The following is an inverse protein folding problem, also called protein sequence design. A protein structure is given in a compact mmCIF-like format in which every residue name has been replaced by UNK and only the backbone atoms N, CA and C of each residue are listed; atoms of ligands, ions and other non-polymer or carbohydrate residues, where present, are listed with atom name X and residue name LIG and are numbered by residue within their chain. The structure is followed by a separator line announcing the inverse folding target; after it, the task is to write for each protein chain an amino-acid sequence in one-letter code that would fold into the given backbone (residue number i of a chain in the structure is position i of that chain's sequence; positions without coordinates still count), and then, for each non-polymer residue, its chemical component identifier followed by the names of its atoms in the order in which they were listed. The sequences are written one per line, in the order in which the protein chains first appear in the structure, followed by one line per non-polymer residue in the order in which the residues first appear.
data_IF_825077527284
#
_entry.id   IF_825077527284
#
_cell.length_a   1.000
_cell.length_b   1.000
_cell.length_c   1.000
_cell.angle_alpha   90.00
_cell.angle_beta   90.00
_cell.angle_gamma   90.00
#
_symmetry.space_group_name_H-M   'P 1'
#
loop_
_entity.id
_entity.type
_entity.pdbx_description
1 polymer ?
#
# COMPACT_ATOMS: atom_id res chain seq x y z
N UNK A 1 -6.64 1.66 -17.52
CA UNK A 1 -7.33 3.31 -16.65
C UNK A 1 -7.99 2.91 -15.91
N UNK A 2 -8.56 1.77 -15.32
CA UNK A 2 -9.74 1.19 -14.54
C UNK A 2 -8.95 1.60 -13.09
N UNK A 3 -7.81 1.14 -12.79
CA UNK A 3 -7.09 1.34 -11.71
C UNK A 3 -7.04 3.09 -10.90
N UNK A 4 -6.76 3.99 -11.65
CA UNK A 4 -6.64 5.07 -11.29
C UNK A 4 -8.04 5.72 -10.87
N UNK A 5 -9.08 4.97 -11.74
CA UNK A 5 -10.44 5.78 -11.33
C UNK A 5 -10.77 5.36 -9.68
N UNK A 6 -10.43 3.95 -9.38
CA UNK A 6 -11.04 3.24 -8.15
C UNK A 6 -9.79 4.32 -6.76
N UNK A 7 -8.72 4.03 -7.28
CA UNK A 7 -7.88 4.94 -6.22
C UNK A 7 -8.44 6.12 -5.66
N UNK A 8 -8.54 7.17 -7.23
CA UNK A 8 -9.18 8.39 -6.74
C UNK A 8 -10.42 8.08 -5.96
N UNK A 9 -11.16 7.33 -5.65
CA UNK A 9 -12.73 7.52 -5.50
C UNK A 9 -11.97 7.03 -4.10
N UNK A 10 -11.28 6.10 -3.84
CA UNK A 10 -11.44 5.79 -2.46
C UNK A 10 -10.39 6.99 -1.72
N UNK A 11 -9.66 7.55 -2.38
CA UNK A 11 -8.96 8.82 -1.69
C UNK A 11 -10.13 9.84 -1.40
N UNK A 12 -10.97 9.96 -2.28
CA UNK A 12 -11.85 11.03 -2.07
C UNK A 12 -12.95 10.65 -0.75
N UNK A 13 -13.44 9.15 -1.29
CA UNK A 13 -14.06 8.98 0.21
C UNK A 13 -13.47 8.76 1.75
N UNK A 14 -11.91 8.76 1.55
CA UNK A 14 -11.64 8.75 2.57
C UNK A 14 -11.22 10.34 3.61
N UNK A 15 -11.35 11.18 2.66
CA UNK A 15 -11.24 12.56 2.81
C UNK A 15 -12.80 12.81 3.76
N UNK A 16 -13.64 12.58 3.11
CA UNK A 16 -15.02 12.93 3.50
C UNK A 16 -15.06 12.56 4.22
N UNK A 17 -14.89 11.21 4.86
CA UNK A 17 -14.71 10.83 5.70
C UNK A 17 -14.22 11.59 7.12
N UNK A 18 -12.61 12.04 6.90
CA UNK A 18 -12.26 12.54 7.78
C UNK A 18 -12.85 14.12 7.89
N UNK A 19 -13.22 14.84 7.23
CA UNK A 19 -14.25 16.20 7.04
C UNK A 19 -15.20 15.56 8.09
N UNK A 20 -16.02 14.99 7.42
CA UNK A 20 -17.30 14.26 8.60
C UNK A 20 -17.29 14.43 9.64
N UNK A 21 -16.02 13.31 9.82
CA UNK A 21 -15.61 13.34 11.78
C UNK A 21 -15.25 14.67 12.04
N UNK A 22 -14.24 15.44 11.58
CA UNK A 22 -14.18 16.31 12.02
C UNK A 22 -14.99 17.90 12.77
N UNK A 23 -15.68 17.65 11.42
CA UNK A 23 -16.95 18.86 11.58
C UNK A 23 -18.23 18.37 12.45
N UNK A 24 -18.34 17.21 12.32
CA UNK A 24 -19.46 16.44 13.53
C UNK A 24 -18.86 16.55 14.34
N UNK A 25 -17.69 16.22 14.87
CA UNK A 25 -17.23 16.41 16.62
C UNK A 25 -17.31 17.60 16.86
N UNK A 26 -16.55 18.82 16.06
CA UNK A 26 -16.67 20.34 16.28
C UNK A 26 -18.09 20.76 16.30
N UNK A 27 -19.07 20.24 15.51
CA UNK A 27 -20.64 20.07 15.77
C UNK A 27 -21.67 19.93 17.52
N UNK A 28 -20.64 18.60 17.74
CA UNK A 28 -21.34 18.01 19.03
C UNK A 28 -20.57 18.89 20.19
N UNK A 29 -19.19 19.27 20.32
CA UNK A 29 -18.49 20.36 20.52
C UNK A 29 -19.20 21.71 21.17
N UNK A 30 -19.62 22.40 19.97
CA UNK A 30 -20.54 23.64 20.49
C UNK A 30 -22.13 23.26 20.94
N UNK A 31 -22.42 22.13 20.58
CA UNK A 31 -23.75 21.85 20.98
C UNK A 31 -24.02 21.64 22.44
N UNK A 32 -23.19 20.67 22.83
CA UNK A 32 -22.83 20.37 24.99
C UNK A 32 -22.20 21.52 24.94
N UNK A 33 -23.41 21.65 26.04
CA UNK A 33 -23.39 23.36 26.69
C UNK A 33 -22.33 22.96 28.13
N UNK A 34 -22.00 23.87 29.05
CA UNK A 34 -20.71 23.61 29.93
C UNK A 34 -21.81 22.84 31.44
N UNK A 35 -23.00 22.41 31.22
CA UNK A 35 -23.60 22.05 32.78
C UNK A 35 -23.30 20.51 32.60
N UNK A 36 -22.79 19.85 31.21
CA UNK A 36 -22.38 18.50 31.30
C UNK A 36 -21.11 18.22 31.21
N UNK A 37 -20.50 18.89 32.14
CA UNK A 37 -18.54 18.57 32.21
C UNK A 37 -18.11 17.42 31.57
N UNK A 38 -19.14 16.19 32.07
CA UNK A 38 -18.03 15.10 31.34
C UNK A 38 -18.49 14.55 29.82
N UNK A 39 -19.60 15.51 29.67
CA UNK A 39 -19.73 15.29 27.65
C UNK A 39 -18.75 15.96 27.22
N UNK A 40 -18.13 17.40 27.75
CA UNK A 40 -17.12 18.03 26.87
C UNK A 40 -15.94 17.17 26.53
N UNK A 41 -15.50 16.54 27.78
CA UNK A 41 -14.25 16.08 27.98
C UNK A 41 -14.86 14.93 26.79
N UNK A 42 -15.51 13.62 26.97
CA UNK A 42 -15.69 12.74 25.77
C UNK A 42 -15.90 12.85 24.73
N UNK A 43 -16.61 14.71 24.17
CA UNK A 43 -16.25 15.03 22.83
C UNK A 43 -15.48 15.38 22.15
N UNK A 44 -14.04 15.60 23.43
CA UNK A 44 -12.79 16.06 22.91
C UNK A 44 -11.81 14.75 22.86
N UNK A 45 -12.20 14.02 23.17
CA UNK A 45 -11.12 13.02 23.40
C UNK A 45 -11.76 11.97 21.62
N UNK A 46 -12.81 12.08 21.41
CA UNK A 46 -13.55 12.07 20.18
C UNK A 46 -12.30 12.51 19.00
N UNK A 47 -11.87 13.69 19.13
CA UNK A 47 -10.58 14.07 17.73
C UNK A 47 -9.89 13.60 17.73
N UNK A 48 -8.99 12.42 18.86
CA UNK A 48 -8.15 11.41 18.64
C UNK A 48 -8.64 10.58 17.00
N UNK A 49 -9.95 10.53 16.98
CA UNK A 49 -10.11 9.83 16.21
C UNK A 49 -9.95 9.93 14.17
N UNK A 50 -10.50 11.19 14.09
CA UNK A 50 -10.13 11.65 12.91
C UNK A 50 -8.45 11.92 12.63
N UNK A 51 -7.73 12.40 13.81
CA UNK A 51 -5.96 12.28 13.65
C UNK A 51 -5.50 11.49 13.42
N UNK A 52 -6.09 9.80 14.10
CA UNK A 52 -5.18 9.06 14.29
C UNK A 52 -5.78 8.32 12.80
N UNK A 53 -6.84 8.15 12.23
CA UNK A 53 -6.97 7.72 10.87
C UNK A 53 -6.78 8.36 9.79
N UNK A 54 -6.78 10.00 9.89
CA UNK A 54 -5.77 10.72 8.77
C UNK A 54 -4.28 10.51 8.66
N UNK A 55 -3.65 10.01 9.91
CA UNK A 55 -2.18 9.43 9.98
C UNK A 55 -2.17 8.33 9.70
N UNK A 56 -2.79 7.18 9.56
CA UNK A 56 -3.15 5.46 8.93
C UNK A 56 -3.14 6.23 7.31
N UNK A 57 -4.24 6.84 6.96
CA UNK A 57 -4.63 6.82 5.37
C UNK A 57 -3.31 7.58 4.81
N UNK A 58 -3.11 8.92 5.28
CA UNK A 58 -2.71 9.99 4.26
C UNK A 58 -1.16 10.57 4.86
N UNK A 59 -0.46 9.46 6.08
CA UNK A 59 0.76 9.72 6.65
C UNK A 59 1.22 10.64 7.20
N UNK A 60 2.22 11.70 7.50
CA UNK A 60 2.47 12.42 8.16
C UNK A 60 1.74 14.14 7.90
N UNK A 61 1.72 14.07 6.65
CA UNK A 61 1.31 15.27 6.16
C UNK A 61 -0.51 15.49 6.50
N UNK A 62 -1.42 14.15 6.27
CA UNK A 62 -2.62 14.39 6.68
C UNK A 62 -2.99 14.39 7.91
N UNK A 63 -2.47 13.88 9.00
CA UNK A 63 -2.13 14.00 10.61
C UNK A 63 -1.87 15.26 10.85
N UNK A 64 -1.37 15.80 10.60
CA UNK A 64 -0.77 17.34 10.80
C UNK A 64 -1.66 18.45 10.17
N UNK A 65 -2.15 18.17 9.47
CA UNK A 65 -3.10 18.95 8.52
C UNK A 65 -4.37 19.03 9.61
N UNK A 66 -5.18 17.76 10.07
CA UNK A 66 -6.27 17.66 10.66
C UNK A 66 -5.75 17.75 11.65
N UNK A 67 -4.36 17.76 12.84
CA UNK A 67 -4.09 17.93 13.78
C UNK A 67 -4.27 19.73 13.86
N UNK A 68 -3.83 20.48 12.92
CA UNK A 68 -3.72 21.62 12.99
C UNK A 68 -5.20 22.80 12.66
N UNK A 69 -5.97 21.50 11.88
CA UNK A 69 -7.41 22.29 11.86
C UNK A 69 -7.99 21.59 13.19
N UNK A 70 -8.09 20.29 13.58
CA UNK A 70 -9.09 20.73 15.04
C UNK A 70 -8.57 21.50 16.02
N UNK A 71 -7.03 21.79 16.13
CA UNK A 71 -6.63 22.89 16.86
C UNK A 71 -6.92 24.05 16.63
N UNK A 72 -7.37 24.80 15.04
CA UNK A 72 -7.69 25.78 14.63
C UNK A 72 -9.44 25.75 15.19
N UNK A 73 -9.98 24.93 15.11
CA UNK A 73 -11.54 24.83 15.28
C UNK A 73 -11.70 25.05 17.10
N UNK A 74 -10.60 24.45 17.82
CA UNK A 74 -10.52 24.28 18.87
C UNK A 74 -10.45 25.26 19.75
N UNK A 75 -9.37 26.19 19.23
CA UNK A 75 -9.00 27.59 19.81
C UNK A 75 -9.96 28.49 20.26
N UNK A 76 -10.91 28.96 19.26
CA UNK A 76 -11.52 29.88 19.87
C UNK A 76 -12.28 29.66 20.44
N UNK A 77 -12.45 28.26 21.08
CA UNK A 77 -13.63 28.16 22.34
C UNK A 77 -13.18 28.37 23.67
N UNK A 78 -11.78 27.97 23.35
CA UNK A 78 -10.53 28.01 24.78
C UNK A 78 -10.29 29.09 24.90
N UNK A 79 -9.98 30.23 24.06
CA UNK A 79 -9.61 31.87 24.45
C UNK A 79 -10.99 32.18 24.82
N UNK A 80 -11.81 32.15 24.56
CA UNK A 80 -12.71 32.40 25.08
C UNK A 80 -13.35 32.29 26.25
N UNK A 81 -12.93 30.82 27.01
CA UNK A 81 -13.25 30.16 28.34
C UNK A 81 -12.04 30.65 29.36
N UNK A 82 -11.02 31.03 28.76
CA UNK A 82 -9.78 31.23 29.29
C UNK A 82 -9.88 32.18 30.79
N UNK A 83 -9.45 31.38 31.95
CA UNK A 83 -9.82 31.49 33.41
C UNK A 83 -8.65 31.52 34.26
N UNK A 84 -7.38 31.46 33.34
CA UNK A 84 -6.09 32.31 34.03
C UNK A 84 -5.31 31.00 34.61
N UNK A 85 -5.12 30.01 33.64
CA UNK A 85 -4.11 28.81 33.92
C UNK A 85 -5.09 27.72 35.18
N UNK A 86 -6.35 27.96 35.21
CA UNK A 86 -7.27 26.77 35.65
C UNK A 86 -6.65 25.36 35.54
N UNK A 87 -7.27 24.49 36.29
CA UNK A 87 -6.80 22.85 35.79
C UNK A 87 -7.23 22.86 34.79
N UNK A 88 -8.66 23.48 34.46
CA UNK A 88 -9.62 22.81 33.38
C UNK A 88 -8.82 23.37 32.22
N UNK A 89 -7.84 24.51 32.42
CA UNK A 89 -7.36 25.49 31.22
C UNK A 89 -5.94 24.25 30.22
N UNK A 90 -5.46 24.19 31.74
CA UNK A 90 -4.52 22.82 31.99
C UNK A 90 -4.64 21.87 30.88
N UNK A 91 -5.48 21.29 31.14
CA UNK A 91 -6.03 19.85 30.48
C UNK A 91 -6.34 20.67 28.53
N UNK A 92 -6.77 21.53 28.48
CA UNK A 92 -7.23 21.69 27.04
C UNK A 92 -6.24 22.07 26.10
N UNK A 93 -4.98 22.68 27.17
CA UNK A 93 -3.34 23.18 26.08
C UNK A 93 -2.68 21.58 26.59
N UNK A 94 -2.97 20.96 27.46
CA UNK A 94 -1.97 19.85 27.27
C UNK A 94 -2.57 18.57 25.88
N UNK A 95 -4.31 18.48 25.74
CA UNK A 95 -4.58 17.86 24.81
C UNK A 95 -4.40 18.41 23.35
N UNK A 96 -4.42 19.59 23.07
CA UNK A 96 -3.59 20.02 21.74
C UNK A 96 -2.36 19.67 21.47
N UNK A 97 -1.68 19.57 22.68
CA UNK A 97 0.06 19.21 21.78
C UNK A 97 -0.51 17.94 22.27
N UNK A 98 -1.05 17.08 22.98
CA UNK A 98 -1.44 15.72 22.43
C UNK A 98 -2.06 14.91 20.98
N UNK A 99 -3.03 16.45 20.66
CA UNK A 99 -3.38 15.59 19.61
C UNK A 99 -2.18 16.19 18.32
N UNK A 100 -1.23 17.19 18.58
CA UNK A 100 -0.44 17.44 17.71
C UNK A 100 1.02 16.13 17.84
N UNK A 101 1.24 15.80 18.97
CA UNK A 101 2.03 14.85 19.23
C UNK A 101 1.50 13.56 18.61
N UNK A 102 0.31 12.87 18.72
CA UNK A 102 -0.12 11.84 17.56
C UNK A 102 0.20 12.11 16.84
N UNK A 103 -0.14 13.32 16.34
CA UNK A 103 -0.25 13.49 14.51
C UNK A 103 0.98 12.93 14.20
N UNK A 104 2.15 13.51 14.60
CA UNK A 104 3.36 13.68 14.40
C UNK A 104 4.07 12.04 14.53
N UNK A 105 3.92 11.21 15.68
CA UNK A 105 3.78 9.53 15.74
C UNK A 105 3.21 8.79 14.65
N UNK A 106 2.16 8.94 14.62
CA UNK A 106 1.04 7.95 13.91
C UNK A 106 1.42 8.28 12.73
N UNK A 107 2.11 9.58 12.11
CA UNK A 107 2.25 9.87 10.58
C UNK A 107 3.27 9.88 10.54
N UNK A 108 4.54 10.25 10.98
CA UNK A 108 5.62 9.62 10.67
C UNK A 108 6.34 7.90 10.87
N UNK A 109 5.16 6.78 11.56
CA UNK A 109 5.45 5.55 11.95
C UNK A 109 4.72 5.11 10.41
N UNK A 110 3.80 5.58 9.71
CA UNK A 110 2.92 5.11 8.80
C UNK A 110 3.90 5.82 7.60
N UNK A 111 4.20 6.46 7.45
CA UNK A 111 5.60 7.08 6.98
C UNK A 111 6.40 6.08 6.57
N UNK A 112 7.40 5.92 7.95
CA UNK A 112 8.59 5.39 7.53
C UNK A 112 8.10 3.72 7.49
N UNK A 113 6.76 2.86 7.93
CA UNK A 113 6.35 1.77 7.43
C UNK A 113 6.19 1.48 5.66
N UNK A 114 5.65 2.60 5.63
CA UNK A 114 5.12 2.69 4.22
C UNK A 114 6.63 2.61 3.45
N UNK A 115 7.48 3.24 3.46
CA UNK A 115 8.76 3.54 2.94
C UNK A 115 9.50 2.01 3.24
N UNK A 116 9.35 1.50 3.82
CA UNK A 116 10.02 -0.33 3.96
C UNK A 116 9.57 -0.78 3.84
N UNK A 117 8.28 -1.36 3.56
CA UNK A 117 7.76 -2.13 2.60
C UNK A 117 8.21 -1.54 1.08
N UNK A 118 7.68 -0.47 0.15
CA UNK A 118 8.55 -0.21 -0.57
C UNK A 118 10.15 -0.59 -0.66
N UNK A 119 10.80 0.00 0.04
CA UNK A 119 12.65 -0.48 -0.26
C UNK A 119 12.50 -2.38 -0.16
N UNK A 120 11.16 -2.83 0.29
CA UNK A 120 11.63 -4.37 0.62
C UNK A 120 10.92 -5.32 -0.90
N UNK A 121 10.17 -4.39 -1.60
CA UNK A 121 9.43 -4.87 -2.74
C UNK A 121 10.47 -4.79 -4.12
N UNK A 122 11.24 -3.29 -4.29
CA UNK A 122 12.03 -2.52 -4.89
C UNK A 122 13.10 -3.58 -4.62
N UNK A 123 13.46 -4.10 -3.84
CA UNK A 123 14.61 -5.41 -3.79
C UNK A 123 14.44 -6.87 -3.85
N UNK A 124 12.93 -7.10 -3.64
CA UNK A 124 12.61 -8.20 -4.56
C UNK A 124 12.21 -7.92 -6.36
N UNK A 125 12.07 -7.04 -6.59
CA UNK A 125 11.62 -6.89 -7.72
C UNK A 125 13.15 -6.73 -8.58
N UNK A 126 14.00 -6.29 -7.69
CA UNK A 126 15.29 -5.80 -8.52
C UNK A 126 16.06 -7.57 -8.69
N UNK A 127 16.06 -7.95 -7.48
CA UNK A 127 16.26 -9.65 -7.23
C UNK A 127 15.60 -10.49 -8.38
N UNK A 128 14.30 -10.97 -8.57
CA UNK A 128 13.33 -11.18 -9.44
C UNK A 128 14.25 -11.10 -11.15
N UNK A 129 14.68 -9.56 -10.77
CA UNK A 129 14.91 -9.21 -12.64
C UNK A 129 16.03 -10.20 -12.61
N UNK A 130 17.17 -9.64 -12.22
CA UNK A 130 18.31 -10.92 -11.90
C UNK A 130 18.11 -11.85 -12.24
N UNK A 131 17.46 -12.28 -11.38
CA UNK A 131 17.45 -14.37 -11.54
C UNK A 131 16.84 -14.50 -12.78
N UNK A 132 15.74 -13.76 -13.28
CA UNK A 132 15.30 -14.34 -14.72
C UNK A 132 16.03 -13.86 -15.91
N UNK A 133 17.14 -12.64 -15.28
CA UNK A 133 18.29 -12.71 -16.23
C UNK A 133 19.46 -13.85 -16.70
N UNK A 134 19.92 -14.45 -15.80
CA UNK A 134 20.44 -15.24 -15.18
C UNK A 134 19.67 -16.72 -15.89
N UNK A 135 18.56 -16.92 -15.29
CA UNK A 135 17.77 -18.54 -16.35
C UNK A 135 17.69 -18.02 -17.41
N UNK A 136 17.73 -16.87 -17.86
CA UNK A 136 16.89 -16.73 -19.37
C UNK A 136 18.44 -17.02 -20.31
N UNK A 137 19.43 -16.67 -19.72
CA UNK A 137 20.67 -16.79 -20.44
C UNK A 137 21.12 -18.81 -20.99
N UNK A 138 20.95 -19.44 -19.90
CA UNK A 138 21.52 -20.69 -20.06
C UNK A 138 19.89 -21.29 -20.44
N UNK A 139 18.43 -21.19 -20.26
CA UNK A 139 17.60 -21.75 -21.27
C UNK A 139 17.54 -21.13 -22.78
N UNK A 140 18.26 -20.15 -22.78
CA UNK A 140 18.59 -19.83 -24.81
C UNK A 140 19.54 -20.65 -24.73
N UNK A 141 20.35 -20.48 -24.31
CA UNK A 141 21.61 -22.06 -24.93
C UNK A 141 21.33 -23.29 -25.32
N UNK A 142 20.30 -23.82 -24.48
CA UNK A 142 19.81 -25.07 -24.59
C UNK A 142 19.34 -25.15 -25.16
N UNK A 143 17.52 -24.15 -25.73
CA UNK A 143 16.95 -24.62 -26.74
C UNK A 143 17.67 -24.18 -27.93
N UNK A 144 18.77 -23.28 -28.51
CA UNK A 144 19.84 -23.29 -29.29
C UNK A 144 20.68 -24.31 -29.47
N UNK A 145 20.93 -25.12 -28.62
CA UNK A 145 21.51 -26.62 -29.15
C UNK A 145 20.66 -27.47 -29.25
N UNK A 146 19.02 -27.36 -29.33
CA UNK A 146 18.27 -28.24 -28.75
C UNK A 146 17.75 -28.11 -30.42
N UNK A 147 17.54 -27.36 -30.71
CA UNK A 147 17.35 -26.62 -32.29
C UNK A 147 18.21 -27.22 -33.48
N UNK A 148 19.52 -27.15 -33.37
CA UNK A 148 20.35 -27.29 -34.12
C UNK A 148 20.56 -29.14 -33.61
N UNK A 149 20.22 -29.63 -32.30
CA UNK A 149 20.00 -31.14 -32.94
C UNK A 149 18.86 -31.81 -33.63
N UNK A 150 17.71 -30.70 -33.54
CA UNK A 150 16.22 -31.24 -33.92
C UNK A 150 16.57 -31.34 -35.83
N UNK A 151 17.91 -30.49 -36.54
CA UNK A 151 17.88 -29.90 -37.90
C UNK A 151 18.54 -30.89 -38.21
N UNK A 152 19.31 -31.77 -36.99
CA UNK A 152 19.79 -33.25 -38.24
C UNK A 152 18.74 -34.56 -38.35
N UNK A 153 17.77 -34.23 -38.09
CA UNK A 153 16.70 -35.00 -38.10
C UNK A 153 15.22 -34.52 -38.86
N UNK A 154 14.93 -35.83 -38.98
CA UNK A 154 13.44 -36.00 -40.04
C UNK A 154 12.25 -35.42 -39.27
N UNK A 155 11.34 -34.85 -39.78
CA UNK A 155 10.23 -34.37 -39.44
C UNK A 155 9.73 -35.40 -38.47
N UNK A 156 9.07 -36.38 -39.13
CA UNK A 156 8.41 -37.93 -38.58
C UNK A 156 8.87 -38.74 -37.86
N UNK A 157 10.30 -38.15 -37.33
CA UNK A 157 11.31 -39.03 -36.34
C UNK A 157 11.00 -39.34 -35.22
N UNK A 158 10.94 -40.18 -34.27
CA UNK A 158 10.64 -40.24 -32.71
C UNK A 158 11.87 -38.87 -32.03
N UNK A 159 13.09 -39.62 -32.69
CA UNK A 159 14.21 -37.97 -32.10
C UNK A 159 13.64 -36.65 -32.34
N UNK A 160 13.08 -36.24 -33.42
CA UNK A 160 12.72 -35.20 -34.04
C UNK A 160 11.17 -34.59 -32.80
N UNK A 161 10.26 -35.61 -32.69
CA UNK A 161 9.55 -35.07 -31.63
C UNK A 161 9.82 -35.49 -29.98
N UNK A 162 10.85 -35.98 -29.68
CA UNK A 162 11.38 -35.81 -28.77
C UNK A 162 12.15 -34.94 -28.57
N UNK A 163 12.52 -34.19 -29.04
CA UNK A 163 13.59 -33.06 -29.12
C UNK A 163 12.37 -31.68 -28.89
N UNK A 164 11.28 -31.90 -29.49
CA UNK A 164 10.33 -31.07 -29.29
C UNK A 164 9.91 -30.48 -28.06
N UNK A 165 9.42 -32.44 -27.74
CA UNK A 165 8.90 -32.30 -26.28
C UNK A 165 9.76 -31.57 -25.12
N UNK A 166 11.02 -31.56 -25.25
CA UNK A 166 11.91 -30.76 -24.51
C UNK A 166 12.18 -29.35 -24.55
N UNK A 167 11.95 -29.35 -26.06
CA UNK A 167 11.78 -27.48 -26.62
C UNK A 167 10.63 -27.15 -25.91
N UNK A 168 9.52 -27.62 -25.66
CA UNK A 168 8.28 -27.60 -25.19
C UNK A 168 7.93 -26.81 -23.77
N UNK A 169 9.10 -27.71 -23.09
CA UNK A 169 9.13 -27.66 -21.44
C UNK A 169 10.46 -26.42 -20.86
N UNK A 170 11.25 -26.31 -22.21
CA UNK A 170 12.24 -24.98 -21.79
C UNK A 170 10.74 -23.93 -22.31
N UNK A 171 9.99 -24.05 -23.29
CA UNK A 171 9.54 -22.58 -23.45
C UNK A 171 8.43 -22.65 -22.82
N UNK A 172 8.02 -23.38 -21.79
CA UNK A 172 6.89 -23.26 -20.32
C UNK A 172 7.84 -22.72 -18.97
N UNK A 173 8.76 -22.67 -19.35
CA UNK A 173 10.30 -22.56 -18.10
C UNK A 173 10.56 -20.78 -18.76
N UNK A 174 10.51 -20.60 -19.72
CA UNK A 174 11.21 -19.33 -19.77
C UNK A 174 9.36 -18.58 -19.87
N UNK A 175 8.60 -19.05 -20.09
CA UNK A 175 7.54 -18.18 -19.66
C UNK A 175 7.29 -17.99 -18.29
N UNK A 176 7.32 -18.92 -17.33
CA UNK A 176 7.28 -19.04 -15.61
C UNK A 176 8.31 -17.48 -15.40
N UNK A 177 9.77 -17.40 -15.70
CA UNK A 177 11.24 -16.68 -15.91
C UNK A 177 10.52 -15.30 -16.13
N UNK A 178 9.96 -15.42 -17.29
CA UNK A 178 9.23 -14.07 -17.74
C UNK A 178 8.19 -13.35 -16.58
N UNK A 179 7.06 -14.29 -16.16
CA UNK A 179 6.50 -13.33 -15.40
C UNK A 179 6.54 -13.02 -13.82
N UNK A 180 8.01 -13.51 -13.56
CA UNK A 180 9.02 -13.34 -12.49
C UNK A 180 9.65 -12.18 -12.85
N UNK A 181 10.16 -11.97 -13.83
CA UNK A 181 10.79 -10.19 -14.24
C UNK A 181 9.61 -8.96 -14.48
N UNK A 182 8.60 -9.85 -14.70
CA UNK A 182 7.16 -8.38 -14.90
C UNK A 182 6.61 -8.52 -13.16
N UNK A 183 7.38 -9.08 -12.14
CA UNK A 183 6.58 -8.47 -11.33
C UNK A 183 6.18 -7.01 -10.63
N UNK A 184 4.80 -7.01 -10.40
CA UNK A 184 4.41 -5.20 -10.24
C UNK A 184 3.63 -5.44 -8.55
N UNK A 185 3.51 -6.22 -7.94
CA UNK A 185 2.97 -6.28 -6.73
C UNK A 185 3.44 -7.82 -6.07
N UNK A 186 3.10 -7.82 -4.97
CA UNK A 186 3.70 -9.32 -4.28
C UNK A 186 1.91 -9.92 -3.71
N UNK A 187 0.98 -10.29 -4.45
CA UNK A 187 -0.31 -10.86 -4.04
C UNK A 187 0.23 -12.63 -3.79
N UNK A 188 -0.04 -13.05 -2.55
CA UNK A 188 -0.02 -14.39 -1.93
C UNK A 188 -1.31 -14.97 -2.14
N UNK A 189 -1.16 -16.06 -2.06
CA UNK A 189 -2.47 -17.30 -1.56
C UNK A 189 -1.97 -18.58 -1.15
N UNK A 190 -2.95 -19.33 -0.05
CA UNK A 190 -2.65 -19.94 0.41
C UNK A 190 -2.69 -21.29 -0.72
N UNK A 191 -1.44 -21.80 -0.20
CA UNK A 191 -1.26 -23.48 -1.06
C UNK A 191 -1.16 -24.65 0.31
N UNK A 192 -2.18 -25.49 -0.35
CA UNK A 192 -2.50 -26.61 0.96
C UNK A 192 -2.43 -26.57 2.06
N UNK A 193 -3.35 -25.46 2.70
CA UNK A 193 -3.36 -24.86 4.18
C UNK A 193 -2.25 -24.18 4.87
N UNK A 194 -1.07 -24.58 4.35
CA UNK A 194 0.06 -24.41 5.55
C UNK A 194 1.01 -23.81 4.79
N UNK A 195 1.18 -23.64 3.36
CA UNK A 195 1.57 -23.19 2.64
C UNK A 195 1.37 -21.59 2.38
N UNK A 196 2.09 -20.60 2.00
CA UNK A 196 1.74 -19.25 1.61
C UNK A 196 2.70 -19.20 0.24
N UNK A 197 1.76 -19.06 -0.97
CA UNK A 197 2.80 -18.83 -2.16
C UNK A 197 2.63 -17.32 -2.71
N UNK A 198 3.48 -16.99 -3.50
CA UNK A 198 3.26 -15.53 -4.19
C UNK A 198 2.69 -16.50 -5.75
N UNK A 199 1.46 -15.54 -5.94
CA UNK A 199 0.16 -16.12 -7.41
C UNK A 199 1.15 -15.00 -8.23
N UNK A 200 1.76 -15.24 -9.05
CA UNK A 200 2.49 -14.58 -10.27
C UNK A 200 1.43 -14.11 -11.19
N UNK A 201 0.82 -14.47 -11.21
CA UNK A 201 -0.76 -13.90 -12.46
C UNK A 201 -1.20 -12.70 -11.82
N UNK A 202 -1.73 -13.06 -10.58
CA UNK A 202 -2.01 -11.64 -9.98
C UNK A 202 -0.85 -10.67 -9.95
N UNK A 203 -0.05 -11.22 -9.47
CA UNK A 203 1.16 -9.96 -9.01
C UNK A 203 1.48 -9.03 -10.38
N UNK A 204 1.31 -9.53 -12.13
CA UNK A 204 1.32 -8.87 -12.96
C UNK A 204 0.82 -7.96 -13.65
N UNK A 205 -0.27 -7.23 -12.67
CA UNK A 205 -1.39 -6.05 -12.87
C UNK A 205 -0.85 -5.95 -14.14
N UNK A 206 -1.87 -6.02 -15.46
CA UNK A 206 -1.90 -5.44 -16.52
C UNK A 206 -1.23 -5.35 -17.83
N UNK A 207 0.26 -6.32 -17.54
CA UNK A 207 1.02 -7.03 -18.47
C UNK A 207 1.09 -8.23 -19.07
N UNK A 208 -0.17 -8.60 -19.30
CA UNK A 208 -0.23 -10.31 -19.70
C UNK A 208 0.78 -10.26 -20.60
N UNK A 209 1.86 -11.47 -20.39
CA UNK A 209 3.56 -11.81 -21.37
C UNK A 209 2.94 -11.25 -22.69
N UNK A 210 1.86 -11.78 -22.91
CA UNK A 210 1.10 -11.27 -25.00
C UNK A 210 2.32 -10.21 -25.23
N UNK A 211 1.56 -9.08 -24.62
CA UNK A 211 1.84 -7.48 -24.91
C UNK A 211 3.67 -7.28 -24.81
N UNK A 212 4.48 -8.27 -24.00
CA UNK A 212 6.23 -7.71 -24.10
C UNK A 212 6.83 -8.02 -25.50
N UNK A 213 6.70 -8.55 -26.07
CA UNK A 213 7.28 -8.99 -27.39
C UNK A 213 7.51 -7.98 -28.31
N UNK A 214 6.99 -6.33 -28.12
CA UNK A 214 7.08 -5.65 -29.43
C UNK A 214 7.51 -4.59 -28.92
N UNK A 215 8.20 -4.89 -27.95
CA UNK A 215 9.53 -3.66 -27.71
C UNK A 215 10.61 -3.44 -27.84
#
# INVERSE_FOLDING_TARGET
MEKHGLESAERKWKIVVVILLVTGISGLHLLITHEFVKGHIVARELYFIPVILSGFWFGLRGALLTSVTVTLFYLPYSAMHWNGFTSDDLDRLLEIVLFNVVAVVVGFLQDRQQARNKEKFESIKAMAATVAHEINTPLFVAMGNLELLQDDFEKDSVPYEEITGVMGSLGQMKELVKKISLLEDIVTEKYDGTAVIVNLDKSISGKSPENAEDS
#
